data_IF_199222468144
#
_entry.id   IF_199222468144
#
_cell.length_a   1.000
_cell.length_b   1.000
_cell.length_c   1.000
_cell.angle_alpha   90.00
_cell.angle_beta   90.00
_cell.angle_gamma   90.00
#
_symmetry.space_group_name_H-M   'P 1'
#
loop_
_entity.id
_entity.type
_entity.pdbx_description
1 polymer ?
#
# COMPACT_ATOMS: atom_id res chain seq x y z
N UNK A 1 35.03 -20.88 2.78
CA UNK A 1 34.44 -19.83 2.10
C UNK A 1 33.45 -19.33 1.83
N UNK A 2 32.74 -20.21 1.28
CA UNK A 2 31.41 -19.89 0.56
C UNK A 2 29.97 -19.69 1.37
N UNK A 3 29.94 -20.12 2.56
CA UNK A 3 28.39 -20.07 3.07
C UNK A 3 28.25 -19.02 4.17
N UNK A 4 29.52 -18.30 4.72
CA UNK A 4 29.44 -17.38 5.69
C UNK A 4 28.82 -16.06 4.23
N UNK A 5 29.27 -15.83 3.34
CA UNK A 5 29.02 -14.74 2.02
C UNK A 5 27.89 -15.17 1.27
N UNK A 6 27.36 -16.52 1.39
CA UNK A 6 25.85 -16.49 0.61
C UNK A 6 25.03 -16.31 1.77
N UNK A 7 24.81 -16.19 3.26
CA UNK A 7 24.14 -15.87 4.43
C UNK A 7 23.80 -14.56 4.70
N UNK A 8 25.63 -14.23 4.71
CA UNK A 8 24.95 -12.22 4.53
C UNK A 8 24.76 -11.82 2.94
N UNK A 9 24.94 -11.94 2.51
CA UNK A 9 23.97 -11.71 0.90
C UNK A 9 22.69 -11.82 1.36
N UNK A 10 22.81 -12.75 1.69
CA UNK A 10 20.69 -13.29 2.11
C UNK A 10 20.78 -12.11 2.74
N UNK A 11 20.57 -12.11 3.85
CA UNK A 11 20.19 -10.72 4.99
C UNK A 11 20.22 -9.36 4.54
N UNK A 12 21.37 -9.15 3.73
CA UNK A 12 21.31 -7.58 3.11
C UNK A 12 20.21 -7.32 2.01
N UNK A 13 19.72 -8.68 1.09
CA UNK A 13 18.84 -8.36 0.31
C UNK A 13 17.45 -8.34 1.08
N UNK A 14 17.33 -9.38 1.97
CA UNK A 14 15.79 -9.49 2.89
C UNK A 14 15.74 -7.94 3.76
N UNK A 15 17.49 -7.18 4.13
CA UNK A 15 16.63 -5.60 4.54
C UNK A 15 16.39 -4.82 3.83
N UNK A 16 16.82 -4.79 2.44
CA UNK A 16 16.75 -3.56 1.16
C UNK A 16 15.43 -4.39 1.20
N UNK A 17 14.71 -5.19 1.02
CA UNK A 17 13.47 -5.45 0.83
C UNK A 17 12.01 -4.80 1.31
N UNK A 18 12.66 -4.69 2.78
CA UNK A 18 11.80 -4.07 3.99
C UNK A 18 12.06 -2.31 3.70
N UNK A 19 12.87 -2.24 3.73
CA UNK A 19 13.47 -0.80 3.40
C UNK A 19 12.78 -0.24 1.91
N UNK A 20 12.33 -1.15 0.83
CA UNK A 20 11.85 -0.78 -0.23
C UNK A 20 10.37 -0.78 -0.03
N UNK A 21 9.67 -1.39 0.54
CA UNK A 21 8.30 -2.00 0.59
C UNK A 21 8.17 -0.85 1.73
N UNK A 22 8.68 -0.20 2.98
CA UNK A 22 8.66 0.81 3.62
C UNK A 22 8.23 1.89 2.60
N UNK A 23 9.15 2.00 1.98
CA UNK A 23 9.40 3.50 0.68
C UNK A 23 7.84 3.63 -0.18
N UNK A 24 7.52 2.43 -0.81
CA UNK A 24 6.46 1.98 -1.45
C UNK A 24 5.28 2.18 -0.77
N UNK A 25 4.64 1.65 0.76
CA UNK A 25 4.03 1.61 1.48
C UNK A 25 3.45 2.90 1.60
N UNK A 26 4.37 3.90 2.10
CA UNK A 26 4.05 5.25 2.64
C UNK A 26 3.53 5.85 0.96
N UNK A 27 4.06 5.73 -0.09
CA UNK A 27 4.25 6.34 -0.73
C UNK A 27 2.34 5.78 -1.61
N UNK A 28 2.36 4.70 -1.37
CA UNK A 28 0.84 4.33 -1.96
C UNK A 28 0.12 5.23 -0.77
N UNK A 29 -0.08 4.92 0.55
CA UNK A 29 -0.94 5.88 1.29
C UNK A 29 -0.89 7.22 0.70
N UNK A 30 0.08 7.72 0.94
CA UNK A 30 0.10 9.21 0.17
C UNK A 30 -0.73 9.81 -1.04
N UNK A 31 -0.27 8.72 -1.77
CA UNK A 31 -1.25 8.45 -3.03
C UNK A 31 -2.46 8.29 -3.07
N UNK A 32 -3.11 7.77 -2.29
CA UNK A 32 -4.48 7.46 -2.12
C UNK A 32 -5.34 8.73 -1.08
N UNK A 33 -4.64 8.94 -0.50
CA UNK A 33 -4.99 10.67 0.53
C UNK A 33 -5.07 11.36 -0.24
N UNK A 34 -4.03 11.63 -1.83
CA UNK A 34 -4.26 12.69 -2.20
C UNK A 34 -5.62 12.37 -2.98
N UNK A 35 -5.44 11.39 -4.00
CA UNK A 35 -6.56 11.13 -4.61
C UNK A 35 -8.15 10.91 -3.90
N UNK A 36 -8.01 11.06 -2.63
CA UNK A 36 -9.56 10.70 -1.95
C UNK A 36 -9.71 12.36 -1.35
N UNK A 37 -8.81 12.59 -1.31
CA UNK A 37 -9.01 14.52 -1.05
C UNK A 37 -9.59 15.45 -2.18
N UNK A 38 -8.61 15.21 -3.07
CA UNK A 38 -10.05 15.80 -4.65
C UNK A 38 -10.48 15.16 -4.90
N UNK A 39 -10.79 14.01 -4.78
CA UNK A 39 -12.31 13.44 -5.08
C UNK A 39 -13.21 14.15 -4.30
N UNK A 40 -13.12 14.63 -2.40
CA UNK A 40 -14.12 15.24 -2.21
C UNK A 40 -14.17 16.43 -2.27
N UNK A 41 -12.60 16.81 -3.01
CA UNK A 41 -12.61 18.48 -3.07
C UNK A 41 -13.81 19.11 -4.69
N UNK A 42 -13.64 17.73 -5.54
CA UNK A 42 -14.69 17.91 -6.65
C UNK A 42 -16.30 18.14 -6.21
N UNK A 43 -16.52 16.89 -5.10
CA UNK A 43 -17.71 16.48 -5.11
C UNK A 43 -18.53 17.48 -3.95
N UNK A 44 -17.98 18.17 -3.48
CA UNK A 44 -18.24 19.11 -2.08
C UNK A 44 -17.05 20.24 -2.68
N UNK A 45 -17.30 21.29 -3.39
CA UNK A 45 -17.18 22.62 -3.92
C UNK A 45 -17.02 23.98 -2.47
N UNK A 46 -18.20 23.62 -1.86
CA UNK A 46 -18.60 24.43 -1.08
C UNK A 46 -18.00 24.31 0.50
N UNK A 47 -16.98 23.58 0.36
CA UNK A 47 -16.48 22.95 2.01
C UNK A 47 -16.93 21.90 2.41
N UNK A 48 -16.30 21.19 3.41
CA UNK A 48 -16.61 20.16 4.34
C UNK A 48 -17.81 20.61 5.62
N UNK A 49 -18.87 21.10 5.33
CA UNK A 49 -19.96 21.22 6.36
C UNK A 49 -20.76 20.41 6.85
N UNK A 50 -20.87 20.27 8.12
CA UNK A 50 -21.68 19.63 8.36
C UNK A 50 -22.99 19.46 9.17
N UNK A 51 -24.03 18.72 8.19
CA UNK A 51 -23.26 17.31 8.27
C UNK A 51 -22.81 16.74 6.55
N UNK A 52 -22.63 16.07 7.50
CA UNK A 52 -21.61 15.01 5.94
C UNK A 52 -22.58 14.38 5.05
N UNK A 53 -22.80 15.01 3.96
CA UNK A 53 -24.12 14.50 2.83
C UNK A 53 -23.64 12.96 2.23
N UNK A 54 -24.66 12.08 2.49
CA UNK A 54 -24.07 10.42 2.35
C UNK A 54 -23.56 10.45 1.05
N UNK A 55 -22.55 9.97 0.68
CA UNK A 55 -21.90 9.82 -0.31
C UNK A 55 -23.08 9.51 -1.40
N UNK A 56 -22.65 9.65 -2.44
CA UNK A 56 -23.54 9.52 -4.05
C UNK A 56 -22.50 7.89 -4.48
N UNK A 57 -23.79 6.91 -4.54
CA UNK A 57 -23.63 5.87 -4.76
C UNK A 57 -22.57 5.40 -5.93
N UNK A 58 -22.07 5.65 -6.60
CA UNK A 58 -21.48 5.94 -8.07
C UNK A 58 -19.74 6.31 -7.18
N UNK A 59 -19.38 7.21 -6.23
CA UNK A 59 -18.29 7.28 -5.31
C UNK A 59 -17.94 6.69 -4.82
N UNK A 60 -18.83 6.00 -3.63
CA UNK A 60 -18.81 4.78 -3.35
C UNK A 60 -17.90 3.62 -3.59
N UNK A 61 -18.51 3.23 -4.77
CA UNK A 61 -18.57 2.51 -5.66
C UNK A 61 -16.51 2.32 -6.52
N UNK A 62 -16.32 4.08 -6.42
CA UNK A 62 -15.05 4.11 -7.27
C UNK A 62 -14.04 4.07 -5.99
N UNK A 63 -14.61 4.51 -4.54
CA UNK A 63 -13.35 4.22 -3.40
C UNK A 63 -13.03 3.12 -3.39
N UNK A 64 -14.36 2.23 -3.25
CA UNK A 64 -14.04 0.40 -3.49
C UNK A 64 -12.97 -0.20 -4.03
N UNK A 65 -13.42 -0.06 -5.39
CA UNK A 65 -12.27 -0.43 -6.88
C UNK A 65 -10.89 0.18 -6.69
N UNK A 66 -10.61 1.39 -5.83
CA UNK A 66 -9.39 2.46 -5.12
C UNK A 66 -8.73 1.15 -4.71
N UNK A 67 -9.57 1.16 -3.58
CA UNK A 67 -8.98 0.06 -2.31
C UNK A 67 -8.84 -1.32 -2.60
N UNK A 68 -9.53 -1.70 -3.10
CA UNK A 68 -9.31 -3.26 -4.05
C UNK A 68 -8.13 -2.96 -5.11
N UNK A 69 -8.16 -2.43 -5.98
CA UNK A 69 -6.61 -2.25 -6.80
C UNK A 69 -5.50 -1.88 -5.94
N UNK A 70 -5.30 -1.09 -4.85
CA UNK A 70 -4.36 -0.67 -4.22
C UNK A 70 -3.86 -2.53 -3.49
N UNK A 71 -5.15 -3.07 -2.86
CA UNK A 71 -4.78 -4.45 -2.01
C UNK A 71 -3.97 -4.95 -2.99
N UNK A 72 -4.56 -5.46 -4.76
CA UNK A 72 -4.05 -6.30 -5.69
C UNK A 72 -2.69 -6.07 -5.95
N UNK A 73 -1.97 -4.47 -5.84
CA UNK A 73 -1.12 -4.01 -5.87
C UNK A 73 0.11 -4.61 -4.67
N UNK A 74 -0.73 -4.39 -3.86
CA UNK A 74 0.32 -4.62 -2.13
C UNK A 74 0.73 -6.25 -2.63
N UNK A 75 -0.08 -7.15 -2.79
CA UNK A 75 -0.29 -8.69 -2.87
C UNK A 75 0.84 -8.79 -4.19
N UNK A 76 0.74 -8.31 -5.27
CA UNK A 76 1.53 -8.16 -6.29
C UNK A 76 2.83 -8.26 -5.98
N UNK A 77 3.49 -7.15 -5.34
CA UNK A 77 5.12 -6.85 -4.98
C UNK A 77 5.13 -7.45 -3.64
N UNK A 78 4.25 -7.99 -2.93
CA UNK A 78 4.95 -9.17 -1.62
C UNK A 78 5.18 -10.44 -2.25
N UNK A 79 4.41 -10.88 -3.96
CA UNK A 79 4.92 -11.80 -4.79
C UNK A 79 6.69 -11.55 -5.41
N UNK A 80 6.32 -10.06 -5.90
CA UNK A 80 7.73 -10.31 -6.53
C UNK A 80 8.85 -10.17 -5.60
N UNK A 81 8.49 -9.69 -3.96
CA UNK A 81 9.64 -9.24 -3.08
C UNK A 81 10.09 -10.86 -2.25
N UNK A 82 9.48 -11.84 -2.17
CA UNK A 82 9.30 -12.90 -1.83
C UNK A 82 9.77 -14.23 -2.80
N UNK A 83 10.51 -14.85 -2.51
CA UNK A 83 10.98 -16.31 -2.35
C UNK A 83 10.19 -17.29 -2.22
N UNK A 84 9.61 -17.59 -1.19
CA UNK A 84 8.82 -18.85 -1.09
C UNK A 84 7.40 -17.92 -0.28
N UNK A 85 6.45 -19.37 -0.25
CA UNK A 85 4.95 -18.75 0.08
C UNK A 85 5.07 -17.61 1.69
N UNK A 86 5.24 -17.97 2.59
CA UNK A 86 5.40 -17.35 3.64
C UNK A 86 6.21 -16.05 3.59
N UNK A 87 7.33 -16.04 2.86
CA UNK A 87 8.26 -14.20 2.36
C UNK A 87 6.91 -13.52 1.72
N UNK A 88 6.69 -14.09 0.70
CA UNK A 88 5.88 -13.45 -0.19
C UNK A 88 4.47 -12.95 0.96
N UNK A 89 3.61 -14.12 1.68
CA UNK A 89 2.85 -13.41 2.46
C UNK A 89 3.12 -12.40 3.67
N UNK A 90 4.68 -12.44 3.96
CA UNK A 90 5.02 -11.90 5.42
C UNK A 90 5.74 -10.27 4.90
N UNK A 91 5.95 -10.55 3.43
CA UNK A 91 6.38 -9.05 2.57
C UNK A 91 4.90 -8.04 2.31
N UNK A 92 4.10 -8.79 1.92
CA UNK A 92 2.58 -8.71 1.68
C UNK A 92 1.81 -8.00 2.97
N UNK A 93 2.08 -9.01 4.03
CA UNK A 93 1.29 -8.01 5.48
C UNK A 93 2.27 -7.08 5.84
N UNK A 94 3.22 -7.11 5.52
CA UNK A 94 4.14 -5.97 5.74
C UNK A 94 4.57 -4.16 5.04
N UNK A 95 3.75 -4.39 3.92
CA UNK A 95 3.34 -3.90 2.89
C UNK A 95 2.02 -2.89 2.98
N UNK A 96 1.29 -4.00 3.36
CA UNK A 96 -0.48 -3.64 3.90
C UNK A 96 -0.42 -2.79 4.97
N UNK A 97 0.44 -3.27 6.16
CA UNK A 97 0.40 -2.29 7.37
C UNK A 97 0.92 -1.06 7.28
N UNK A 98 2.01 -0.86 6.44
CA UNK A 98 2.60 0.50 6.24
C UNK A 98 1.54 1.27 5.35
N UNK A 99 1.11 0.89 4.00
CA UNK A 99 0.18 1.22 3.49
C UNK A 99 -1.31 2.39 4.27
N UNK A 100 -2.02 1.29 5.35
CA UNK A 100 -2.80 1.21 6.01
C UNK A 100 -3.01 2.52 7.05
N UNK A 101 -1.36 2.07 7.87
CA UNK A 101 -1.29 3.31 8.80
C UNK A 101 -1.00 4.48 8.31
N UNK A 102 -0.51 4.95 7.01
CA UNK A 102 -0.17 6.37 5.90
C UNK A 102 -1.30 7.22 5.60
#
# INVERSE_FOLDING_TARGET
MNALNKMSKSFAKIYRNFILLTVFGIAMGALEGIVVIYLKQIYYPKGFDFPLVLFPPRMFFIEEIREASTILMLVCIGIIAGENFYERFSYFLYAFAVWDIC
#
